data_IF_622624368793
#
_entry.id   IF_622624368793
#
_cell.length_a   1.000
_cell.length_b   1.000
_cell.length_c   1.000
_cell.angle_alpha   90.00
_cell.angle_beta   90.00
_cell.angle_gamma   90.00
#
_symmetry.space_group_name_H-M   'P 1'
#
loop_
_entity.id
_entity.type
_entity.pdbx_description
1 polymer ?
#
# COMPACT_ATOMS: atom_id res chain seq x y z
N UNK A 1 7.94 0.43 6.66
CA UNK A 1 7.25 -0.31 5.68
C UNK A 1 7.53 -1.49 5.98
N UNK A 2 8.77 -2.21 5.91
CA UNK A 2 8.89 -3.69 5.81
C UNK A 2 8.36 -4.10 7.09
N UNK A 3 8.07 -3.74 8.38
CA UNK A 3 7.63 -3.84 9.45
C UNK A 3 5.82 -4.43 9.36
N UNK A 4 5.16 -3.50 8.71
CA UNK A 4 3.93 -3.41 8.13
C UNK A 4 3.95 -4.48 7.23
N UNK A 5 4.40 -4.62 6.15
CA UNK A 5 4.68 -6.09 5.17
C UNK A 5 4.86 -7.53 5.79
N UNK A 6 5.89 -7.77 6.93
CA UNK A 6 5.68 -8.92 7.39
C UNK A 6 4.46 -8.95 8.34
N UNK A 7 3.59 -8.03 9.51
CA UNK A 7 2.93 -7.96 10.10
C UNK A 7 1.55 -8.47 9.02
N UNK A 8 1.60 -7.35 7.89
CA UNK A 8 0.30 -7.51 6.76
C UNK A 8 0.33 -9.06 6.50
N UNK A 9 1.62 -9.46 5.88
CA UNK A 9 1.77 -11.00 5.46
C UNK A 9 1.15 -12.04 6.55
N UNK A 10 1.69 -11.50 8.08
CA UNK A 10 1.60 -12.73 9.28
C UNK A 10 0.09 -12.86 9.25
N UNK A 11 -1.20 -11.82 9.35
CA UNK A 11 -1.97 -11.37 9.13
C UNK A 11 -3.09 -12.27 8.30
N UNK A 12 -2.57 -12.11 7.12
CA UNK A 12 -2.97 -12.79 5.36
C UNK A 12 -2.82 -14.51 5.58
N UNK A 13 -1.80 -14.37 6.18
CA UNK A 13 -1.60 -16.22 6.29
C UNK A 13 -2.66 -17.02 6.78
N UNK A 14 -3.45 -16.36 7.35
CA UNK A 14 -4.64 -16.95 8.18
C UNK A 14 -5.62 -17.78 7.14
N UNK A 15 -5.80 -16.74 5.78
CA UNK A 15 -6.33 -17.22 4.48
C UNK A 15 -5.50 -17.25 3.31
N UNK A 16 -4.20 -17.99 3.77
CA UNK A 16 -3.58 -18.36 2.48
C UNK A 16 -2.82 -17.25 1.48
N UNK A 17 -2.51 -15.84 1.77
CA UNK A 17 -2.61 -15.22 0.97
C UNK A 17 -1.74 -13.79 1.51
N UNK A 18 -0.57 -15.03 2.43
CA UNK A 18 0.79 -13.93 3.03
C UNK A 18 1.56 -13.44 1.73
N UNK A 19 1.50 -13.85 0.31
CA UNK A 19 2.58 -12.97 -0.54
C UNK A 19 1.87 -11.50 -0.82
N UNK A 20 0.20 -11.59 -1.14
CA UNK A 20 -0.56 -10.51 -1.41
C UNK A 20 -0.20 -9.91 -0.04
N UNK A 21 -0.51 -10.08 1.07
CA UNK A 21 -0.42 -9.20 2.59
C UNK A 21 0.99 -8.41 2.19
N UNK A 22 2.08 -8.92 2.25
CA UNK A 22 3.96 -8.79 1.99
C UNK A 22 3.87 -7.42 0.63
N UNK A 23 3.60 -7.52 -0.06
CA UNK A 23 3.40 -6.79 -1.48
C UNK A 23 2.35 -5.90 -0.80
N UNK A 24 1.88 -5.72 -0.38
CA UNK A 24 0.47 -4.54 0.14
C UNK A 24 1.15 -3.52 1.12
N UNK A 25 1.15 -4.46 2.25
CA UNK A 25 2.05 -3.90 3.25
C UNK A 25 3.56 -3.02 2.94
N UNK A 26 4.62 -3.52 2.14
CA UNK A 26 5.26 -3.24 0.85
C UNK A 26 5.42 -2.01 0.73
N UNK A 27 4.09 -1.77 -0.14
CA UNK A 27 3.98 -0.77 -1.25
C UNK A 27 3.35 0.45 -0.74
N UNK A 28 2.28 0.05 0.17
CA UNK A 28 1.67 1.07 0.77
C UNK A 28 1.71 2.81 0.71
N UNK A 29 2.58 2.40 1.32
CA UNK A 29 3.17 4.17 1.62
C UNK A 29 4.24 4.20 0.96
N UNK A 30 4.75 3.95 -0.22
CA UNK A 30 6.05 4.03 -1.15
C UNK A 30 6.30 5.35 -1.88
N UNK A 31 5.33 6.33 -2.29
CA UNK A 31 4.78 7.43 -2.43
C UNK A 31 5.54 8.48 -1.16
N UNK A 32 5.78 7.92 0.05
CA UNK A 32 6.85 8.65 1.50
C UNK A 32 8.24 8.75 0.53
N UNK A 33 9.17 7.81 -0.36
CA UNK A 33 10.22 8.24 -0.92
C UNK A 33 10.07 9.82 -1.78
N UNK A 34 9.35 10.29 -1.66
CA UNK A 34 9.07 11.57 -2.87
C UNK A 34 9.83 12.97 -2.32
N UNK A 35 10.29 13.50 -2.92
CA UNK A 35 10.87 14.66 -1.87
C UNK A 35 9.67 15.80 -1.40
N UNK A 36 8.60 15.66 -2.05
CA UNK A 36 7.38 16.78 -1.45
C UNK A 36 7.20 15.79 -0.50
N UNK A 37 6.99 14.49 0.19
CA UNK A 37 6.71 13.94 1.26
C UNK A 37 8.03 13.75 2.37
N UNK A 38 9.04 14.12 2.05
CA UNK A 38 10.13 14.37 2.90
C UNK A 38 10.12 15.75 3.35
N UNK A 39 10.01 17.06 2.51
CA UNK A 39 9.64 18.32 3.00
C UNK A 39 8.24 18.48 3.93
N UNK A 40 6.91 17.57 3.60
CA UNK A 40 6.55 17.62 4.14
C UNK A 40 6.56 17.40 5.57
N UNK A 41 7.37 16.04 5.66
CA UNK A 41 7.13 15.67 7.34
C UNK A 41 8.46 16.91 8.03
N UNK A 42 9.08 17.38 7.23
CA UNK A 42 10.37 18.78 7.91
C UNK A 42 9.64 19.77 8.17
N UNK A 43 8.03 20.00 8.23
CA UNK A 43 7.20 21.41 8.85
C UNK A 43 6.73 21.41 7.89
N UNK A 44 7.09 21.37 6.55
CA UNK A 44 6.03 22.21 5.11
C UNK A 44 4.87 21.47 5.27
N UNK A 45 4.00 23.01 4.94
CA UNK A 45 2.33 22.35 4.86
C UNK A 45 1.55 21.84 4.00
N UNK A 46 2.39 21.30 3.01
CA UNK A 46 2.04 20.95 1.19
C UNK A 46 1.16 19.75 1.98
N UNK A 47 0.25 19.62 0.86
CA UNK A 47 -0.54 18.02 0.84
C UNK A 47 0.39 17.00 -0.38
N UNK A 48 0.74 16.21 0.52
CA UNK A 48 1.17 15.33 -0.62
C UNK A 48 0.41 13.74 -0.55
N UNK A 49 -0.13 13.22 -1.80
CA UNK A 49 -0.81 11.97 -1.79
C UNK A 49 0.03 11.21 -2.26
N UNK A 50 0.78 10.28 -1.51
CA UNK A 50 1.65 9.41 -1.19
C UNK A 50 0.74 7.92 -1.48
N UNK A 51 -0.38 7.79 -1.30
CA UNK A 51 -1.25 7.11 -1.48
C UNK A 51 -1.31 6.49 -2.76
N UNK A 52 -1.43 7.00 -4.11
CA UNK A 52 -1.57 6.89 -5.31
C UNK A 52 -0.27 6.17 -5.82
N UNK A 53 1.01 6.77 -5.29
CA UNK A 53 1.95 6.05 -5.77
C UNK A 53 2.44 4.53 -5.78
N UNK A 54 2.28 3.73 -4.52
CA UNK A 54 1.58 2.42 -4.45
C UNK A 54 0.54 1.85 -5.82
N UNK A 55 -0.49 2.22 -5.89
CA UNK A 55 -1.57 2.50 -6.81
C UNK A 55 -0.53 1.96 -8.55
N UNK A 56 -0.14 3.25 -8.69
CA UNK A 56 0.41 3.30 -9.78
C UNK A 56 1.57 2.29 -9.99
N UNK A 57 2.39 2.24 -9.16
CA UNK A 57 3.33 1.07 -9.28
C UNK A 57 3.17 -0.55 -9.01
N UNK A 58 2.06 -0.88 -8.96
CA UNK A 58 1.41 -2.39 -8.66
C UNK A 58 0.87 -2.45 -10.14
N UNK A 59 0.51 -1.30 -11.10
CA UNK A 59 0.38 -1.89 -11.79
C UNK A 59 1.34 -2.17 -12.75
N UNK A 60 2.76 -1.35 -12.64
CA UNK A 60 3.71 -1.30 -13.31
C UNK A 60 4.24 -2.55 -13.21
N UNK A 61 4.03 -3.25 -11.84
CA UNK A 61 4.93 -4.37 -11.33
C UNK A 61 4.47 -5.49 -11.74
N UNK A 62 3.21 -5.38 -11.57
CA UNK A 62 2.22 -6.74 -11.52
C UNK A 62 0.94 -7.03 -12.86
N UNK A 63 0.83 -8.02 -12.68
CA UNK A 63 -0.52 -8.06 -13.70
C UNK A 63 -2.22 -7.37 -13.56
N UNK A 64 -2.73 -7.19 -14.43
CA UNK A 64 -3.46 -6.24 -14.22
C UNK A 64 -4.55 -6.51 -12.89
N UNK A 65 -4.91 -7.68 -12.96
CA UNK A 65 -5.87 -8.36 -11.85
C UNK A 65 -5.09 -8.31 -10.25
N UNK A 66 -3.93 -8.72 -10.70
CA UNK A 66 -3.14 -8.91 -9.20
C UNK A 66 -3.18 -7.29 -8.97
N UNK A 67 -2.87 -6.25 -9.67
CA UNK A 67 -2.15 -4.95 -9.40
C UNK A 67 -3.63 -4.34 -8.93
N UNK A 68 -4.87 -4.46 -9.77
CA UNK A 68 -5.72 -4.15 -8.73
C UNK A 68 -6.52 -4.63 -7.61
N UNK A 69 -6.18 -5.94 -6.90
CA UNK A 69 -6.59 -6.59 -5.87
C UNK A 69 -5.32 -5.41 -4.59
N UNK A 70 -4.39 -5.12 -5.29
CA UNK A 70 -3.22 -4.33 -3.77
C UNK A 70 -3.63 -3.04 -4.26
N UNK A 71 -3.93 -2.53 -5.17
CA UNK A 71 -4.09 -1.46 -5.71
C UNK A 71 -5.53 -0.71 -4.84
N UNK A 72 -6.65 -2.24 -4.42
CA UNK A 72 -7.83 -1.00 -3.63
C UNK A 72 -7.68 -0.91 -1.93
N UNK A 73 -6.46 -2.10 -1.76
CA UNK A 73 -5.82 -1.80 -0.64
C UNK A 73 -5.35 -0.95 -0.05
N UNK A 74 -4.02 -0.61 -1.28
CA UNK A 74 -3.08 0.51 -0.97
C UNK A 74 -3.85 1.90 -1.11
N UNK A 75 -4.64 2.33 -2.29
CA UNK A 75 -5.22 3.53 -2.29
C UNK A 75 -6.20 3.77 -1.16
N UNK A 76 -6.86 2.58 -0.48
CA UNK A 76 -7.66 3.07 0.81
C UNK A 76 -7.37 2.94 2.02
N UNK A 77 -5.80 3.11 2.18
CA UNK A 77 -5.41 2.99 3.79
C UNK A 77 -5.58 4.28 4.58
N UNK A 78 -5.60 5.18 4.00
CA UNK A 78 -6.13 6.33 4.70
C UNK A 78 -7.64 6.85 4.70
N UNK A 79 -8.62 6.18 4.07
CA UNK A 79 -9.86 6.71 3.81
C UNK A 79 -10.89 5.69 3.40
N UNK A 80 -10.47 4.51 3.39
CA UNK A 80 -11.52 2.97 2.80
C UNK A 80 -11.02 2.77 1.65
N UNK A 81 -12.30 1.99 1.37
CA UNK A 81 -11.59 1.41 0.08
C UNK A 81 -12.38 1.89 -1.34
N UNK A 82 -11.63 2.52 -2.28
CA UNK A 82 -12.05 3.57 -3.18
C UNK A 82 -13.25 2.53 -3.99
N UNK A 83 -14.42 3.51 -4.59
CA UNK A 83 -15.02 3.13 -5.60
C UNK A 83 -14.22 2.53 -7.05
N UNK A 84 -13.93 1.46 -7.92
CA UNK A 84 -13.09 0.93 -8.74
C UNK A 84 -13.32 2.75 -9.99
N UNK A 85 -14.39 2.79 -9.98
CA UNK A 85 -14.72 4.29 -11.24
C UNK A 85 -14.89 3.20 -12.44
N UNK A 86 -14.35 4.51 -13.33
CA UNK A 86 -14.37 4.20 -15.07
C UNK A 86 -13.33 4.45 -15.55
N UNK A 87 -12.90 4.17 -16.96
CA UNK A 87 -11.80 4.88 -17.75
C UNK A 87 -12.12 5.81 -18.21
N UNK A 88 -13.17 6.23 -18.31
CA UNK A 88 -13.25 8.22 -18.26
C UNK A 88 -13.36 8.90 -17.02
N UNK A 89 -13.03 8.49 -15.97
CA UNK A 89 -12.74 9.78 -15.04
C UNK A 89 -11.62 10.04 -14.99
N UNK A 90 -11.80 11.30 -14.70
CA UNK A 90 -10.32 12.32 -15.06
C UNK A 90 -9.86 12.14 -14.04
N UNK A 91 -8.24 12.83 -13.64
CA UNK A 91 -7.40 12.74 -12.71
C UNK A 91 -7.94 13.33 -11.12
N UNK A 92 -8.57 13.84 -11.50
CA UNK A 92 -9.17 14.67 -10.16
C UNK A 92 -10.41 13.88 -9.73
N UNK A 93 -10.73 12.48 -9.81
CA UNK A 93 -11.50 12.04 -9.08
C UNK A 93 -11.16 11.24 -8.37
N UNK A 94 -11.64 10.65 -7.36
CA UNK A 94 -11.00 9.76 -5.42
C UNK A 94 -10.78 8.59 -6.43
N UNK A 95 -12.21 7.79 -7.59
CA UNK A 95 -11.75 6.47 -7.97
C UNK A 95 -10.48 6.05 -8.31
N UNK A 96 -10.25 4.46 -8.45
CA UNK A 96 -9.20 4.01 -8.21
C UNK A 96 -8.49 4.19 -9.94
N UNK A 97 -9.31 4.05 -10.69
CA UNK A 97 -9.27 5.15 -12.02
C UNK A 97 -8.96 6.29 -12.47
N UNK A 98 -9.46 7.37 -11.60
CA UNK A 98 -8.92 8.74 -11.67
C UNK A 98 -7.27 8.63 -10.99
N UNK A 99 -7.17 8.34 -10.00
CA UNK A 99 -6.03 7.65 -9.00
C UNK A 99 -4.63 7.43 -10.12
N UNK A 100 -5.15 6.39 -10.88
CA UNK A 100 -4.57 5.79 -12.00
C UNK A 100 -3.59 6.98 -13.00
N UNK A 101 -4.77 7.72 -12.96
CA UNK A 101 -4.33 9.26 -14.27
C UNK A 101 -3.35 10.16 -13.43
N UNK A 102 -3.28 9.89 -12.02
CA UNK A 102 -2.49 11.46 -11.56
C UNK A 102 -1.32 11.33 -11.94
N UNK A 103 -0.86 12.89 -12.30
CA UNK A 103 0.80 12.87 -12.16
C UNK A 103 1.21 13.01 -10.62
N UNK A 104 2.62 12.84 -10.17
CA UNK A 104 3.21 12.51 -9.48
C UNK A 104 4.47 12.81 -9.09
N UNK A 105 4.79 13.44 -8.30
CA UNK A 105 6.44 13.69 -8.01
C UNK A 105 6.70 12.44 -8.03
N UNK A 106 8.35 12.71 -8.80
CA UNK A 106 9.12 11.30 -8.15
C UNK A 106 9.55 10.67 -6.93
N UNK A 107 9.13 9.56 -6.82
CA UNK A 107 9.53 8.90 -5.89
C UNK A 107 10.51 7.36 -5.83
N UNK A 108 10.99 7.38 -7.31
CA UNK A 108 11.67 6.60 -7.89
C UNK A 108 13.26 5.98 -6.48
N UNK A 109 13.68 7.12 -5.28
CA UNK A 109 14.42 6.37 -4.38
C UNK A 109 14.09 5.37 -3.49
N UNK A 110 12.56 4.55 -3.57
CA UNK A 110 12.44 3.72 -3.16
C UNK A 110 13.67 2.47 -3.88
N UNK A 111 13.89 2.67 -4.94
CA UNK A 111 14.80 1.51 -5.56
C UNK A 111 16.34 1.12 -4.87
N UNK A 112 16.89 2.31 -3.87
CA UNK A 112 17.78 1.94 -3.70
C UNK A 112 17.33 0.67 -2.31
N UNK A 113 16.39 0.70 -1.50
CA UNK A 113 16.07 0.30 -0.33
C UNK A 113 15.75 -0.97 -0.54
N UNK A 114 14.34 -1.08 -1.43
CA UNK A 114 13.51 -1.90 -1.96
C UNK A 114 13.07 -2.42 -2.69
N UNK A 115 13.08 -4.11 -2.64
CA UNK A 115 12.83 -5.05 -3.52
C UNK A 115 11.43 -5.62 -3.65
N UNK A 116 11.07 -5.29 -4.45
CA UNK A 116 9.87 -5.71 -4.76
C UNK A 116 9.83 -7.21 -5.77
N UNK A 117 8.54 -8.04 -4.61
CA UNK A 117 9.00 -9.41 -5.07
C UNK A 117 7.91 -9.51 -6.25
N UNK A 118 8.46 -10.41 -7.00
CA UNK A 118 7.45 -10.31 -8.47
C UNK A 118 6.66 -11.67 -8.73
N UNK A 119 6.36 -12.64 -7.66
CA UNK A 119 5.47 -13.43 -8.01
C UNK A 119 4.48 -13.42 -6.64
N UNK A 120 3.03 -13.49 -6.89
CA UNK A 120 2.24 -13.92 -5.79
C UNK A 120 1.62 -15.31 -6.40
N UNK A 121 1.16 -15.97 -5.46
CA UNK A 121 0.82 -17.06 -5.49
C UNK A 121 -0.57 -16.91 -5.40
N UNK A 122 -1.77 -17.56 -6.52
CA UNK A 122 -3.19 -17.26 -6.52
C UNK A 122 -3.98 -18.09 -6.12
N UNK A 123 -3.28 -19.66 -6.23
CA UNK A 123 -4.10 -20.76 -5.25
C UNK A 123 -5.27 -20.22 -4.57
N UNK A 124 -4.66 -19.41 -3.37
CA UNK A 124 -5.81 -19.13 -2.21
C UNK A 124 -7.22 -18.83 -2.95
N UNK A 125 -7.05 -17.29 -3.65
CA UNK A 125 -8.55 -16.49 -4.55
C UNK A 125 -8.53 -17.06 -5.00
N UNK A 126 -7.98 -18.26 -6.35
CA UNK A 126 -8.89 -19.17 -7.06
C UNK A 126 -9.85 -20.22 -6.21
N UNK A 127 -8.89 -20.86 -5.74
CA UNK A 127 -10.04 -21.52 -4.88
C UNK A 127 -11.07 -20.72 -4.35
N UNK A 128 -10.99 -19.55 -3.57
CA UNK A 128 -12.15 -19.01 -3.20
C UNK A 128 -13.55 -18.70 -4.23
N UNK A 129 -12.94 -18.37 -4.98
CA UNK A 129 -13.83 -17.95 -6.50
C UNK A 129 -14.02 -18.72 -6.77
N UNK A 130 -13.98 -20.49 -7.20
CA UNK A 130 -14.62 -21.29 -7.94
C UNK A 130 -15.55 -22.58 -6.73
N UNK A 131 -15.26 -22.23 -5.44
CA UNK A 131 -16.03 -22.32 -4.41
C UNK A 131 -17.07 -20.94 -4.41
N UNK A 132 -17.44 -20.42 -4.41
CA UNK A 132 -18.29 -19.07 -4.48
C UNK A 132 -19.34 -19.47 -5.42
N UNK A 133 -20.61 -19.52 -4.78
CA UNK A 133 -21.88 -18.96 -5.25
C UNK A 133 -22.20 -17.65 -5.90
N UNK A 134 -21.02 -16.66 -5.62
CA UNK A 134 -20.77 -15.10 -5.89
C UNK A 134 -19.38 -14.81 -6.01
N UNK A 135 -18.83 -14.98 -7.04
CA UNK A 135 -17.49 -14.51 -7.34
C UNK A 135 -17.34 -13.03 -7.06
N UNK A 136 -17.80 -12.22 -7.63
CA UNK A 136 -18.04 -11.09 -7.34
C UNK A 136 -17.83 -10.59 -6.12
N UNK A 137 -18.82 -10.92 -5.03
CA UNK A 137 -19.11 -10.92 -3.35
C UNK A 137 -17.43 -11.35 -3.14
N UNK A 138 -17.54 -12.67 -3.39
CA UNK A 138 -16.10 -13.39 -3.02
C UNK A 138 -15.22 -12.59 -2.91
N UNK A 139 -14.58 -11.69 -4.21
CA UNK A 139 -13.79 -11.17 -4.56
C UNK A 139 -13.56 -9.93 -3.80
N UNK A 140 -14.80 -8.84 -3.58
CA UNK A 140 -14.58 -7.91 -2.46
C UNK A 140 -14.42 -8.28 -1.69
N UNK A 141 -15.00 -9.43 -0.60
CA UNK A 141 -14.89 -9.53 0.55
C UNK A 141 -13.42 -10.18 0.76
N UNK A 142 -12.81 -10.71 -0.11
CA UNK A 142 -11.38 -10.84 -0.34
C UNK A 142 -10.06 -9.94 -0.23
N UNK A 143 -10.67 -9.00 -0.53
CA UNK A 143 -9.68 -7.59 -0.49
C UNK A 143 -10.38 -6.30 0.34
N UNK A 144 -11.90 -6.86 0.87
CA UNK A 144 -12.14 -6.36 2.21
C UNK A 144 -10.54 -6.93 3.58
N UNK A 145 -10.94 -8.22 3.51
CA UNK A 145 -9.88 -8.61 4.31
C UNK A 145 -8.43 -8.34 4.26
N UNK A 146 -8.03 -8.39 3.00
CA UNK A 146 -6.32 -7.92 3.00
C UNK A 146 -6.47 -6.93 3.22
N UNK A 147 -7.36 -5.86 2.99
CA UNK A 147 -7.64 -3.89 3.50
C UNK A 147 -7.21 -4.25 5.23
N UNK A 148 -8.19 -5.12 5.30
CA UNK A 148 -8.19 -5.33 7.43
C UNK A 148 -6.57 -5.58 7.61
N UNK A 149 -6.14 -6.76 6.94
CA UNK A 149 -5.26 -6.79 7.58
C UNK A 149 -3.93 -5.40 7.31
N UNK A 150 -3.80 -4.92 6.42
CA UNK A 150 -2.71 -3.65 6.14
C UNK A 150 -3.50 -2.80 7.40
N UNK A 151 -4.36 -2.11 7.44
CA UNK A 151 -4.70 -1.35 8.65
C UNK A 151 -4.47 -1.23 9.83
N UNK A 152 -5.32 -3.02 10.18
CA UNK A 152 -4.09 -3.01 11.69
C UNK A 152 -3.12 -3.07 11.93
N UNK A 153 -2.33 -3.82 10.79
CA UNK A 153 -0.48 -3.73 10.80
C UNK A 153 0.16 -2.42 10.97
N UNK A 154 -0.46 -1.27 9.99
CA UNK A 154 -0.45 -0.22 10.20
C UNK A 154 -0.61 1.10 11.45
N UNK A 155 -1.60 0.57 11.91
CA UNK A 155 -1.91 0.60 13.19
C UNK A 155 -1.02 0.36 14.51
N UNK A 156 -1.02 -0.85 14.25
CA UNK A 156 0.43 -1.48 15.04
C UNK A 156 1.63 -0.80 15.28
N UNK A 157 2.15 -0.52 14.35
CA UNK A 157 3.45 -0.29 13.49
C UNK A 157 3.68 0.90 14.15
N UNK A 158 2.52 1.93 14.04
CA UNK A 158 2.80 3.28 14.74
C UNK A 158 2.50 3.31 16.06
N UNK A 159 1.50 2.10 16.91
CA UNK A 159 1.37 2.64 18.34
C UNK A 159 2.76 1.77 18.63
N UNK A 160 3.71 1.06 17.89
CA UNK A 160 4.77 0.76 18.44
C UNK A 160 5.74 1.52 18.39
N UNK A 161 5.77 2.43 17.12
CA UNK A 161 6.84 3.47 17.04
C UNK A 161 6.75 4.36 18.17
N UNK A 162 5.33 4.82 18.63
CA UNK A 162 4.64 5.85 19.56
C UNK A 162 5.25 5.38 21.08
N UNK A 163 5.39 4.31 21.47
CA UNK A 163 6.00 3.77 22.57
C UNK A 163 7.40 4.62 23.21
N UNK A 164 6.92 5.01 24.35
CA UNK A 164 8.17 5.79 24.82
C UNK A 164 9.62 5.42 24.95
N UNK A 165 10.22 3.98 25.24
CA UNK A 165 10.93 3.31 25.32
C UNK A 165 11.85 3.17 24.02
N UNK A 166 11.28 3.67 23.17
CA UNK A 166 11.65 3.41 21.66
C UNK A 166 12.65 5.07 21.47
N UNK A 167 13.78 4.50 21.34
CA UNK A 167 15.23 5.95 21.26
C UNK A 167 14.60 6.49 19.75
N UNK A 168 13.96 7.67 19.61
CA UNK A 168 13.85 8.32 18.45
C UNK A 168 14.84 9.48 17.60
N UNK A 169 15.75 9.52 18.44
CA UNK A 169 16.64 10.35 18.16
C UNK A 169 17.33 9.83 17.24
N UNK A 170 17.70 10.30 15.82
CA UNK A 170 18.84 10.46 14.84
C UNK A 170 20.03 10.85 15.10
N UNK A 171 21.12 9.91 15.62
CA UNK A 171 22.38 11.30 15.78
C UNK A 171 22.81 11.43 14.46
N UNK A 172 22.91 12.63 13.83
CA UNK A 172 23.44 13.66 13.13
C UNK A 172 25.06 13.80 13.33
N UNK A 173 25.92 13.25 12.09
CA UNK A 173 27.30 13.74 11.75
C UNK A 173 27.39 15.36 11.59
N UNK A 174 26.73 16.60 11.70
CA UNK A 174 27.26 17.66 11.57
C UNK A 174 27.48 18.01 12.59
N UNK A 175 29.01 18.50 12.14
CA UNK A 175 29.64 19.80 12.77
C UNK A 175 28.99 20.94 12.96
N UNK A 176 28.18 21.45 13.65
CA UNK A 176 27.85 22.89 13.55
C UNK A 176 28.73 23.70 13.62
N UNK A 177 29.21 24.52 11.88
CA UNK A 177 29.94 25.30 11.90
C UNK A 177 29.27 26.56 12.68
#
# INVERSE_FOLDING_TARGET
MENVAKMTAAFAKKFSSEEFGYVIGLLHDIGKYSNAFQRRIRGNNERVDHSTAGLQLSYEEFQQHIALILGFCISGHHGGLPDIGTKIDYKEAHSLHGRLKKDLEDYSNYRSEIRIPKTINLDAIKKILQNSDSEDFSLSFYIRMLFSCLVDADFLDTESFMKPNINRGIIYDYNLM
#
